data_IF_682601817280
#
_entry.id   IF_682601817280
#
_cell.length_a   1.000
_cell.length_b   1.000
_cell.length_c   1.000
_cell.angle_alpha   90.00
_cell.angle_beta   90.00
_cell.angle_gamma   90.00
#
_symmetry.space_group_name_H-M   'P 1'
#
loop_
_entity.id
_entity.type
_entity.pdbx_description
1 polymer ?
#
# COMPACT_ATOMS: atom_id res chain seq x y z
N UNK A 1 8.42 30.66 -6.73
CA UNK A 1 9.14 30.65 -5.64
C UNK A 1 9.15 29.64 -4.23
N UNK A 2 9.53 28.59 -4.07
CA UNK A 2 9.13 28.19 -2.97
C UNK A 2 10.46 28.64 -1.73
N UNK A 3 10.37 29.77 -1.15
CA UNK A 3 10.86 29.89 0.41
C UNK A 3 11.48 29.04 0.82
N UNK A 4 12.71 29.68 1.21
CA UNK A 4 13.11 28.05 1.90
C UNK A 4 13.45 27.84 3.67
N UNK A 5 13.60 26.67 3.57
CA UNK A 5 13.09 26.10 5.03
C UNK A 5 14.19 25.85 5.89
N UNK A 6 13.39 26.29 7.00
CA UNK A 6 14.50 26.21 8.16
C UNK A 6 13.80 25.05 9.35
N UNK A 7 14.72 24.21 9.57
CA UNK A 7 14.37 22.60 10.51
C UNK A 7 14.46 23.55 11.60
N UNK A 8 13.36 22.82 12.29
CA UNK A 8 12.63 23.40 13.89
C UNK A 8 13.25 22.52 14.64
N UNK A 9 13.49 23.16 15.68
CA UNK A 9 14.05 22.26 17.20
C UNK A 9 12.90 22.49 18.29
N UNK A 10 13.47 21.55 19.33
CA UNK A 10 12.23 21.71 20.47
C UNK A 10 12.28 23.25 21.03
N UNK A 11 13.48 23.91 20.67
CA UNK A 11 13.03 25.65 21.21
C UNK A 11 12.46 26.29 20.33
N UNK A 12 11.73 26.12 19.07
CA UNK A 12 11.10 26.72 18.18
C UNK A 12 9.56 26.40 18.80
N UNK A 13 8.94 24.92 19.46
CA UNK A 13 7.35 25.09 19.24
C UNK A 13 7.35 24.76 21.17
N UNK A 14 6.69 25.97 21.23
CA UNK A 14 5.94 25.72 23.05
C UNK A 14 4.48 25.03 22.66
N UNK A 15 4.35 24.69 23.85
CA UNK A 15 3.58 23.25 24.48
C UNK A 15 2.85 24.05 24.94
N UNK A 16 1.11 23.44 24.65
CA UNK A 16 -0.16 24.90 24.86
C UNK A 16 -0.22 26.32 24.49
N UNK A 17 0.64 26.45 23.53
CA UNK A 17 0.41 27.83 23.03
C UNK A 17 0.50 27.70 21.28
N UNK A 18 -0.21 28.51 20.89
CA UNK A 18 -0.55 28.35 19.37
C UNK A 18 0.71 28.43 18.36
N UNK A 19 0.79 27.86 17.57
CA UNK A 19 1.91 28.25 16.51
C UNK A 19 1.93 29.51 15.74
N UNK A 20 3.17 30.00 15.73
CA UNK A 20 3.44 31.25 15.96
C UNK A 20 3.65 31.52 14.22
N UNK A 21 4.13 30.16 13.42
CA UNK A 21 3.71 29.90 11.63
C UNK A 21 3.49 29.15 11.74
N UNK A 22 3.10 28.58 10.27
CA UNK A 22 2.58 26.89 10.15
C UNK A 22 4.20 26.27 10.02
N UNK A 23 3.64 24.81 9.83
CA UNK A 23 4.90 23.89 9.97
C UNK A 23 5.13 22.74 8.65
N UNK A 24 5.63 22.67 8.38
CA UNK A 24 6.39 22.14 6.99
C UNK A 24 7.16 20.85 6.98
N UNK A 25 6.47 19.76 6.14
CA UNK A 25 7.96 18.68 6.12
C UNK A 25 8.87 19.45 5.11
N UNK A 26 9.83 18.27 5.13
CA UNK A 26 11.32 19.05 4.88
C UNK A 26 11.14 19.43 3.28
N UNK A 27 10.00 18.77 2.21
CA UNK A 27 9.77 19.27 1.25
C UNK A 27 9.12 20.27 0.68
N UNK A 28 8.66 20.87 1.85
CA UNK A 28 7.80 22.31 1.73
C UNK A 28 6.69 21.65 2.03
N UNK A 29 6.30 20.56 2.17
CA UNK A 29 5.10 19.88 2.48
C UNK A 29 3.98 20.53 3.69
N UNK A 30 3.01 21.30 3.83
CA UNK A 30 2.02 21.67 4.43
C UNK A 30 2.02 20.55 5.65
N UNK A 31 2.34 20.65 6.65
CA UNK A 31 1.85 19.82 7.70
C UNK A 31 0.69 20.56 8.93
N UNK A 32 1.13 21.59 9.48
CA UNK A 32 0.38 22.40 10.72
C UNK A 32 0.18 23.69 10.42
N UNK A 33 -1.30 23.58 10.47
CA UNK A 33 -1.41 25.24 10.41
C UNK A 33 -0.78 26.36 11.63
N UNK A 34 -0.86 27.43 11.00
CA UNK A 34 -0.82 28.16 12.46
C UNK A 34 -1.92 28.41 12.61
N UNK A 35 -1.67 28.91 14.32
CA UNK A 35 -2.47 29.20 15.38
C UNK A 35 -2.89 27.63 15.53
N UNK A 36 -2.49 26.40 15.68
CA UNK A 36 -2.74 24.88 15.95
C UNK A 36 -1.84 25.07 17.69
N UNK A 37 -2.88 24.81 18.38
CA UNK A 37 -2.11 24.70 19.62
C UNK A 37 -1.35 23.15 20.30
N UNK A 38 -0.08 22.45 19.62
CA UNK A 38 0.21 21.26 20.67
C UNK A 38 -0.05 20.76 21.80
N UNK A 39 -0.82 20.10 22.57
CA UNK A 39 -1.12 19.39 23.89
C UNK A 39 0.04 19.28 24.83
N UNK A 40 1.04 18.40 23.98
CA UNK A 40 2.00 17.47 24.50
C UNK A 40 3.48 16.89 24.03
N UNK A 41 4.35 16.59 24.65
CA UNK A 41 5.49 16.67 24.63
C UNK A 41 5.66 15.52 23.92
N UNK A 42 5.18 14.22 23.57
CA UNK A 42 5.29 13.59 22.74
C UNK A 42 4.75 13.70 21.70
N UNK A 43 3.65 14.63 20.95
CA UNK A 43 3.28 15.19 19.90
C UNK A 43 5.00 15.84 18.86
N UNK A 44 5.35 17.00 19.82
CA UNK A 44 6.46 17.71 19.61
C UNK A 44 7.71 16.82 18.78
N UNK A 45 7.98 15.34 20.20
CA UNK A 45 8.54 14.64 19.70
C UNK A 45 8.57 14.06 17.85
N UNK A 46 7.24 13.42 18.12
CA UNK A 46 7.11 13.47 16.79
C UNK A 46 7.41 13.87 15.68
N UNK A 47 6.53 15.10 15.85
CA UNK A 47 7.16 16.22 14.19
C UNK A 47 8.17 16.32 14.49
N UNK A 48 9.19 16.24 15.11
CA UNK A 48 10.88 16.79 15.05
C UNK A 48 11.10 15.35 14.31
N UNK A 49 10.86 14.16 15.01
CA UNK A 49 11.18 12.79 14.31
C UNK A 49 11.49 12.64 13.33
N UNK A 50 9.81 13.39 12.52
CA UNK A 50 9.18 13.59 11.25
C UNK A 50 10.22 14.43 10.03
N UNK A 51 10.70 15.26 10.78
CA UNK A 51 11.57 16.44 10.26
C UNK A 51 10.22 18.04 9.94
N UNK A 52 10.23 18.59 10.97
CA UNK A 52 8.82 19.64 10.85
C UNK A 52 9.93 20.94 10.45
N UNK A 53 9.50 21.83 9.65
CA UNK A 53 10.52 22.38 9.08
C UNK A 53 9.08 24.25 9.17
N UNK A 54 10.02 25.25 9.16
CA UNK A 54 9.34 26.34 8.92
C UNK A 54 9.87 27.25 7.72
N UNK A 55 9.34 28.06 7.21
CA UNK A 55 9.92 29.29 6.24
C UNK A 55 10.63 30.13 6.68
N UNK A 56 11.50 30.46 6.07
CA UNK A 56 12.56 30.93 6.35
C UNK A 56 12.06 33.03 6.16
N UNK A 57 11.18 32.85 5.25
CA UNK A 57 10.95 34.17 5.27
C UNK A 57 9.33 34.90 6.68
N UNK A 58 8.69 33.30 7.00
CA UNK A 58 7.46 33.64 8.13
C UNK A 58 8.72 34.01 9.56
N UNK A 59 9.54 33.13 9.29
CA UNK A 59 10.29 33.32 11.13
C UNK A 59 11.30 34.13 11.10
N UNK A 60 11.57 35.20 9.96
CA UNK A 60 12.43 36.37 9.80
C UNK A 60 13.54 36.08 10.03
N UNK A 61 14.41 34.55 10.16
CA UNK A 61 16.00 33.74 9.93
C UNK A 61 15.99 33.85 8.63
N UNK A 62 17.45 34.68 8.80
CA UNK A 62 18.47 34.01 7.67
C UNK A 62 18.92 32.67 7.15
N UNK A 63 17.98 32.06 5.88
CA UNK A 63 18.26 31.30 5.46
C UNK A 63 19.52 30.60 5.75
N UNK A 64 20.02 29.37 6.54
CA UNK A 64 21.05 28.67 6.32
C UNK A 64 21.24 27.70 5.09
N UNK A 65 22.48 28.52 4.57
CA UNK A 65 22.76 27.33 3.51
C UNK A 65 23.09 25.45 3.89
N UNK A 66 22.53 24.79 2.96
CA UNK A 66 22.84 23.77 3.81
C UNK A 66 24.43 23.45 3.01
N UNK A 67 24.43 22.48 4.33
CA UNK A 67 26.34 22.68 3.98
C UNK A 67 26.24 20.76 4.18
N UNK A 68 25.09 20.24 4.10
CA UNK A 68 25.58 18.74 3.66
C UNK A 68 24.61 18.61 2.40
N UNK A 69 25.25 18.05 1.51
CA UNK A 69 24.75 17.42 0.19
C UNK A 69 23.21 17.16 0.67
N UNK A 70 22.41 17.16 -0.14
CA UNK A 70 21.30 16.83 0.27
C UNK A 70 21.30 15.38 -0.27
N UNK A 71 21.10 14.52 0.74
CA UNK A 71 21.02 13.15 0.71
C UNK A 71 19.79 12.81 -0.45
N UNK A 72 20.08 11.88 -1.59
CA UNK A 72 18.72 11.53 -2.43
C UNK A 72 17.70 11.15 -1.27
N UNK A 73 16.54 11.97 -1.79
CA UNK A 73 14.80 11.68 -0.79
C UNK A 73 14.93 10.34 -0.53
N UNK A 74 14.86 10.38 1.01
CA UNK A 74 14.72 8.96 1.77
C UNK A 74 12.97 8.98 0.82
N UNK A 75 12.78 8.44 -0.24
CA UNK A 75 11.33 7.74 -0.28
C UNK A 75 10.54 7.38 0.99
N UNK A 76 9.39 8.72 1.50
CA UNK A 76 8.57 8.18 2.37
C UNK A 76 8.13 7.07 1.92
N UNK A 77 8.60 5.54 2.99
CA UNK A 77 8.17 4.12 2.91
C UNK A 77 7.15 3.79 3.63
N UNK A 78 5.72 4.11 2.93
CA UNK A 78 4.34 3.86 3.36
C UNK A 78 3.92 2.79 2.72
N UNK A 79 3.74 1.28 4.15
CA UNK A 79 2.99 -0.02 3.43
C UNK A 79 1.53 0.32 3.03
N UNK A 80 0.99 1.75 3.07
CA UNK A 80 -0.44 2.43 2.64
C UNK A 80 -0.13 2.44 0.91
N UNK A 81 1.13 3.08 1.22
CA UNK A 81 1.65 3.29 -0.43
C UNK A 81 1.94 2.71 -1.38
N UNK A 82 2.66 1.33 -0.92
CA UNK A 82 2.92 0.40 -1.77
C UNK A 82 2.00 -0.46 -2.03
N UNK A 83 0.94 -0.69 -0.88
CA UNK A 83 -0.26 -1.46 -1.24
C UNK A 83 -1.42 -0.89 -2.08
N UNK A 84 -1.69 0.53 -2.23
CA UNK A 84 -2.04 1.29 -2.96
C UNK A 84 -1.47 1.16 -4.50
N UNK A 85 -0.33 1.15 -4.53
CA UNK A 85 0.41 1.03 -5.66
C UNK A 85 -0.17 -0.59 -6.30
N UNK A 86 0.28 -1.31 -5.47
CA UNK A 86 -0.03 -2.67 -5.90
C UNK A 86 -1.43 -2.99 -6.10
N UNK A 87 -2.57 -2.44 -5.62
CA UNK A 87 -3.70 -2.61 -6.29
C UNK A 87 -4.07 -2.11 -7.46
N UNK A 88 -3.42 -1.12 -7.49
CA UNK A 88 -3.47 -0.64 -9.16
C UNK A 88 -2.63 -1.29 -9.80
N UNK A 89 -1.24 -1.68 -9.98
CA UNK A 89 -0.79 -2.67 -10.94
C UNK A 89 -1.23 -4.04 -11.14
N UNK A 90 -2.06 -4.35 -9.99
CA UNK A 90 -2.49 -5.90 -10.39
C UNK A 90 -3.65 -5.58 -11.02
N UNK A 91 -4.63 -4.41 -11.00
CA UNK A 91 -5.24 -4.67 -12.20
C UNK A 91 -5.16 -4.55 -13.27
N UNK A 92 -4.10 -3.91 -13.58
CA UNK A 92 -3.42 -4.07 -15.01
C UNK A 92 -2.74 -5.26 -15.60
N UNK A 93 -2.39 -5.85 -14.30
CA UNK A 93 -1.76 -7.26 -14.74
C UNK A 93 -2.70 -8.16 -14.81
N UNK A 94 -3.63 -8.29 -13.96
CA UNK A 94 -4.84 -9.12 -14.39
C UNK A 94 -5.70 -8.95 -15.39
N UNK A 95 -5.83 -7.28 -15.97
CA UNK A 95 -6.34 -7.29 -17.20
C UNK A 95 -5.70 -7.54 -18.10
N UNK A 96 -4.41 -8.06 -17.99
CA UNK A 96 -3.37 -8.57 -19.57
C UNK A 96 -3.09 -9.86 -18.89
N UNK A 97 -4.07 -10.90 -18.56
CA UNK A 97 -3.32 -12.02 -18.40
C UNK A 97 -3.21 -12.91 -19.65
N UNK A 98 -4.04 -12.81 -20.87
CA UNK A 98 -4.13 -13.33 -22.26
C UNK A 98 -3.10 -12.36 -23.34
N UNK A 99 -2.05 -11.75 -22.23
CA UNK A 99 -1.22 -10.73 -23.19
C UNK A 99 0.07 -11.72 -23.65
N UNK A 100 0.28 -12.39 -24.42
CA UNK A 100 1.65 -13.13 -24.95
C UNK A 100 2.88 -12.51 -24.50
N UNK A 101 2.69 -10.83 -25.23
CA UNK A 101 3.92 -10.59 -24.99
C UNK A 101 4.45 -9.69 -23.78
N UNK A 102 3.55 -10.17 -22.36
CA UNK A 102 3.78 -9.61 -21.34
C UNK A 102 4.34 -11.30 -20.49
N UNK A 103 5.18 -10.58 -19.25
CA UNK A 103 5.40 -12.08 -18.55
C UNK A 103 4.83 -12.14 -17.64
N UNK A 104 3.40 -12.02 -17.28
CA UNK A 104 2.60 -12.02 -16.29
C UNK A 104 2.81 -13.00 -14.84
N UNK A 105 3.77 -14.12 -14.84
CA UNK A 105 4.09 -14.59 -13.54
C UNK A 105 4.78 -13.51 -13.37
N UNK A 106 5.66 -13.13 -13.92
CA UNK A 106 7.44 -12.21 -13.26
C UNK A 106 6.75 -10.89 -12.53
N UNK A 107 5.17 -10.28 -13.41
CA UNK A 107 4.76 -9.23 -12.85
C UNK A 107 3.97 -9.37 -11.49
N UNK A 108 3.40 -10.73 -11.23
CA UNK A 108 3.10 -11.19 -10.19
C UNK A 108 3.64 -11.42 -9.23
N UNK A 109 4.77 -11.86 -9.23
CA UNK A 109 5.80 -11.95 -8.62
C UNK A 109 6.68 -11.02 -7.98
N UNK A 110 6.85 -10.08 -9.27
CA UNK A 110 6.84 -8.01 -9.04
C UNK A 110 5.75 -8.01 -7.60
N UNK A 111 4.70 -8.03 -7.70
CA UNK A 111 4.06 -7.40 -6.91
C UNK A 111 3.70 -8.01 -5.19
N UNK A 112 4.04 -9.67 -5.30
CA UNK A 112 3.89 -10.62 -3.91
C UNK A 112 5.41 -9.94 -3.01
N UNK A 113 6.29 -9.07 -3.91
CA UNK A 113 7.26 -8.90 -3.23
C UNK A 113 7.45 -7.32 -3.04
N UNK A 114 6.86 -6.56 -3.39
CA UNK A 114 5.80 -5.35 -3.19
C UNK A 114 5.04 -5.70 -1.29
N UNK A 115 4.15 -6.74 -1.40
CA UNK A 115 3.38 -7.36 -0.67
C UNK A 115 3.94 -7.83 0.68
N UNK A 116 4.98 -8.56 0.75
CA UNK A 116 6.23 -8.91 1.45
C UNK A 116 6.71 -8.10 2.06
N UNK A 117 6.98 -6.91 1.35
CA UNK A 117 8.01 -5.64 1.61
C UNK A 117 7.30 -4.58 2.90
N UNK A 118 5.59 -4.30 2.68
CA UNK A 118 4.12 -3.46 2.87
C UNK A 118 4.42 -4.79 4.57
N UNK A 119 4.16 -6.39 4.59
CA UNK A 119 4.18 -6.60 5.96
C UNK A 119 5.34 -6.78 6.54
N UNK A 120 6.56 -7.18 5.77
CA UNK A 120 7.85 -6.77 6.53
C UNK A 120 8.40 -5.99 7.27
N UNK A 121 8.17 -4.22 6.80
CA UNK A 121 8.38 -3.40 7.09
C UNK A 121 7.48 -2.95 8.49
N UNK A 122 5.71 -3.16 8.41
CA UNK A 122 5.56 -3.04 9.70
C UNK A 122 3.91 -3.84 9.60
N UNK A 123 3.64 -4.81 10.47
CA UNK A 123 2.90 -5.90 9.94
C UNK A 123 1.42 -5.28 10.24
N UNK A 124 1.52 -3.85 11.78
CA UNK A 124 0.52 -2.98 12.05
C UNK A 124 -0.31 -2.36 11.03
N UNK A 125 0.64 -1.48 10.37
CA UNK A 125 0.58 -0.73 8.87
C UNK A 125 -0.07 -1.55 8.15
N UNK A 126 0.30 -2.73 7.58
CA UNK A 126 -0.36 -3.52 6.47
C UNK A 126 -1.63 -4.10 6.84
N UNK A 127 -1.92 -4.49 7.96
CA UNK A 127 -3.12 -4.82 8.25
C UNK A 127 -3.95 -3.92 8.48
N UNK A 128 -3.37 -2.66 9.07
CA UNK A 128 -4.80 -1.38 8.96
C UNK A 128 -4.87 -1.01 7.65
N UNK A 129 -4.32 -1.08 6.64
CA UNK A 129 -4.49 -1.14 5.22
C UNK A 129 -5.74 -1.35 4.72
N UNK A 130 -6.20 -2.51 4.98
CA UNK A 130 -7.37 -2.96 5.01
C UNK A 130 -8.68 -2.61 5.08
N UNK A 131 -8.62 -1.40 6.23
CA UNK A 131 -10.07 -0.42 6.70
C UNK A 131 -9.56 0.59 5.66
N UNK A 132 -8.36 1.20 5.99
CA UNK A 132 -8.05 2.23 5.32
C UNK A 132 -7.88 3.08 3.66
N UNK A 133 -7.72 1.94 2.99
CA UNK A 133 -7.55 1.54 1.95
C UNK A 133 -9.07 1.18 1.02
N UNK A 134 -9.99 2.05 0.41
CA UNK A 134 -11.62 1.72 0.44
C UNK A 134 -11.61 2.45 -1.43
N UNK A 135 -10.58 2.48 -1.81
CA UNK A 135 -10.98 3.37 -3.39
C UNK A 135 -10.70 2.30 -4.66
N UNK A 136 -11.15 1.87 -5.62
CA UNK A 136 -11.06 1.07 -6.82
C UNK A 136 -11.60 0.15 -6.73
N UNK A 137 -11.42 -1.15 -7.71
CA UNK A 137 -12.58 -2.07 -8.02
C UNK A 137 -12.70 -3.31 -6.45
N UNK A 138 -13.47 -3.56 -5.97
CA UNK A 138 -13.79 -4.15 -4.78
C UNK A 138 -12.84 -6.23 -5.42
N UNK A 139 -13.18 -6.50 -6.24
CA UNK A 139 -12.15 -7.84 -6.42
C UNK A 139 -10.57 -7.45 -6.37
N UNK A 140 -10.55 -6.56 -6.79
CA UNK A 140 -8.87 -6.29 -6.83
C UNK A 140 -8.01 -6.07 -5.41
N UNK A 141 -9.01 -5.44 -4.97
CA UNK A 141 -8.59 -4.80 -3.29
C UNK A 141 -8.92 -6.02 -2.46
N UNK A 142 -9.94 -6.53 -2.70
CA UNK A 142 -9.92 -7.80 -2.18
C UNK A 142 -8.98 -8.79 -2.14
N UNK A 143 -8.46 -9.11 -3.44
CA UNK A 143 -7.52 -9.96 -3.68
C UNK A 143 -5.86 -9.47 -2.65
N UNK A 144 -5.87 -8.29 -2.87
CA UNK A 144 -4.55 -7.84 -2.25
C UNK A 144 -4.30 -7.73 -0.98
N UNK A 145 -5.53 -7.67 -0.01
CA UNK A 145 -6.14 -7.57 1.21
C UNK A 145 -5.92 -9.18 1.96
N UNK A 146 -6.46 -10.32 1.10
CA UNK A 146 -6.08 -11.43 1.16
C UNK A 146 -4.60 -11.86 1.28
N UNK A 147 -3.87 -11.71 0.32
CA UNK A 147 -2.98 -11.22 0.26
C UNK A 147 -1.76 -10.66 1.30
N UNK A 148 -2.35 -10.03 1.77
CA UNK A 148 -1.60 -8.90 3.24
C UNK A 148 -2.01 -10.11 4.47
N UNK A 149 -3.39 -10.63 4.34
CA UNK A 149 -3.62 -11.51 5.42
C UNK A 149 -2.87 -12.55 5.38
N UNK A 150 -2.79 -13.14 4.35
CA UNK A 150 -1.94 -14.99 3.64
C UNK A 150 -0.32 -14.52 4.19
N UNK A 151 -0.18 -13.37 3.06
CA UNK A 151 1.70 -13.64 3.69
C UNK A 151 1.88 -13.02 5.75
N UNK A 152 0.98 -12.43 6.40
CA UNK A 152 1.34 -12.38 7.74
C UNK A 152 0.56 -13.10 8.61
N UNK A 153 0.15 -14.40 7.95
CA UNK A 153 -0.47 -15.33 8.58
C UNK A 153 0.41 -16.19 8.61
N UNK A 154 1.09 -16.53 7.02
CA UNK A 154 2.22 -17.42 6.87
C UNK A 154 3.15 -17.31 7.38
N UNK A 155 3.91 -16.30 7.88
CA UNK A 155 4.55 -16.45 9.05
C UNK A 155 4.41 -16.60 10.30
N UNK A 156 3.30 -15.72 10.58
CA UNK A 156 2.57 -16.28 11.79
C UNK A 156 2.38 -18.32 12.43
N UNK A 157 2.74 -18.61 11.19
CA UNK A 157 2.49 -19.90 11.75
C UNK A 157 3.60 -20.96 11.38
N UNK A 158 4.62 -20.40 11.53
CA UNK A 158 5.80 -20.46 10.49
C UNK A 158 6.12 -21.64 9.43
N UNK A 159 4.70 -21.12 8.23
CA UNK A 159 5.08 -21.68 7.21
C UNK A 159 6.86 -21.42 6.75
N UNK A 160 7.11 -22.28 5.74
CA UNK A 160 8.32 -22.32 5.42
C UNK A 160 8.57 -20.93 3.80
N UNK A 161 9.44 -20.11 4.54
CA UNK A 161 9.64 -19.08 3.51
C UNK A 161 9.40 -19.17 1.92
N UNK A 162 9.92 -20.16 1.30
CA UNK A 162 10.43 -20.64 0.22
C UNK A 162 8.72 -20.93 -0.04
N UNK A 163 7.71 -21.12 0.26
CA UNK A 163 6.43 -21.00 0.31
C UNK A 163 5.12 -19.98 0.24
N UNK A 164 6.06 -18.79 0.82
CA UNK A 164 5.47 -17.66 1.43
C UNK A 164 4.49 -17.07 -0.13
N UNK A 165 5.81 -16.61 -1.09
CA UNK A 165 5.57 -15.96 -2.45
C UNK A 165 4.59 -16.71 -3.25
N UNK A 166 4.40 -17.86 -3.07
CA UNK A 166 3.72 -18.70 -3.94
C UNK A 166 1.81 -19.01 -3.09
N UNK A 167 2.07 -18.52 -1.84
CA UNK A 167 0.85 -18.33 -1.45
C UNK A 167 0.36 -17.08 -1.22
N UNK A 168 1.19 -15.52 -1.68
CA UNK A 168 0.29 -14.20 -2.00
C UNK A 168 0.67 -14.12 -3.05
N UNK A 169 1.05 -14.93 -4.14
CA UNK A 169 0.73 -14.80 -5.30
C UNK A 169 -0.48 -15.72 -5.87
N UNK A 170 -1.09 -16.67 -5.41
CA UNK A 170 -2.39 -17.52 -4.69
C UNK A 170 -3.32 -16.59 -4.46
N UNK A 171 -3.15 -15.47 -3.80
CA UNK A 171 -3.81 -14.76 -2.64
C UNK A 171 -4.16 -13.64 -4.04
N UNK A 172 -3.11 -13.37 -4.15
CA UNK A 172 -3.62 -11.80 -5.42
C UNK A 172 -3.97 -12.51 -6.62
N UNK A 173 -4.16 -13.97 -7.04
CA UNK A 173 -5.02 -14.68 -8.86
C UNK A 173 -6.13 -15.01 -8.44
N UNK A 174 -6.66 -15.35 -7.26
CA UNK A 174 -7.74 -16.78 -6.58
C UNK A 174 -8.85 -16.59 -7.68
N UNK A 175 -9.47 -15.33 -7.76
CA UNK A 175 -10.13 -14.81 -8.19
C UNK A 175 -10.63 -14.34 -10.04
N UNK A 176 -9.50 -14.69 -10.34
CA UNK A 176 -8.96 -14.40 -11.88
C UNK A 176 -9.81 -14.82 -13.44
N UNK A 177 -10.37 -15.45 -12.86
CA UNK A 177 -11.82 -16.19 -13.51
C UNK A 177 -12.70 -15.64 -13.24
N UNK A 178 -13.49 -14.97 -12.07
CA UNK A 178 -14.89 -14.18 -11.78
C UNK A 178 -14.30 -12.74 -10.96
N UNK A 179 -13.75 -12.19 -11.43
CA UNK A 179 -13.11 -10.48 -11.50
C UNK A 179 -14.36 -9.67 -11.78
N UNK A 180 -15.00 -9.91 -13.00
CA UNK A 180 -16.22 -9.19 -13.67
C UNK A 180 -17.84 -9.40 -12.90
N UNK A 181 -17.56 -10.77 -12.47
CA UNK A 181 -19.11 -11.53 -11.93
C UNK A 181 -18.81 -10.61 -9.92
N UNK A 182 -17.88 -10.34 -9.80
CA UNK A 182 -17.44 -10.50 -8.28
C UNK A 182 -17.81 -8.64 -8.51
N UNK A 183 -17.20 -8.12 -9.08
CA UNK A 183 -17.68 -6.63 -9.22
C UNK A 183 -18.93 -6.25 -9.36
N UNK A 184 -19.95 -6.93 -10.36
CA UNK A 184 -21.24 -7.47 -10.28
C UNK A 184 -22.09 -7.53 -9.30
N UNK A 185 -21.92 -8.66 -8.75
CA UNK A 185 -22.26 -9.06 -7.40
C UNK A 185 -21.88 -8.46 -6.06
N UNK A 186 -20.70 -7.37 -5.66
CA UNK A 186 -20.93 -6.44 -4.64
C UNK A 186 -21.84 -5.13 -5.21
N UNK A 187 -22.49 -5.12 -6.10
CA UNK A 187 -23.30 -4.22 -6.23
C UNK A 187 -24.99 -4.36 -5.92
N UNK A 188 -25.08 -6.28 -6.29
CA UNK A 188 -26.48 -6.82 -6.16
C UNK A 188 -26.78 -7.01 -4.88
N UNK A 189 -28.34 -6.50 -4.59
CA UNK A 189 -28.84 -6.91 -3.61
C UNK A 189 -29.97 -7.66 -3.34
N UNK A 190 -30.05 -8.03 -4.93
CA UNK A 190 -31.04 -9.67 -5.01
C UNK A 190 -30.13 -11.10 -4.35
N UNK A 191 -30.92 -11.82 -4.24
CA UNK A 191 -29.92 -13.24 -4.49
C UNK A 191 -29.90 -13.86 -5.78
N UNK A 192 -28.59 -14.65 -5.42
CA UNK A 192 -27.85 -15.16 -6.61
C UNK A 192 -28.67 -15.67 -7.85
N UNK A 193 -28.66 -15.57 -8.91
CA UNK A 193 -28.93 -16.82 -10.07
C UNK A 193 -28.34 -17.70 -9.91
N UNK A 194 -28.61 -18.91 -10.60
CA UNK A 194 -28.67 -20.06 -11.07
C UNK A 194 -27.20 -20.21 -11.81
N UNK A 195 -27.41 -19.36 -12.86
CA UNK A 195 -26.22 -18.99 -13.59
C UNK A 195 -25.07 -18.23 -12.52
N UNK A 196 -25.07 -17.46 -12.02
CA UNK A 196 -23.82 -17.07 -10.74
C UNK A 196 -23.22 -17.78 -10.43
N UNK A 197 -24.67 -19.09 -9.23
CA UNK A 197 -24.20 -19.59 -8.64
C UNK A 197 -23.04 -20.71 -9.29
N UNK A 198 -22.93 -21.20 -10.16
CA UNK A 198 -22.38 -21.92 -11.51
C UNK A 198 -21.31 -21.09 -11.83
N UNK A 199 -20.91 -20.22 -12.28
CA UNK A 199 -19.99 -19.16 -12.32
C UNK A 199 -18.85 -19.44 -11.13
N UNK A 200 -19.79 -18.61 -9.97
CA UNK A 200 -19.44 -19.16 -8.30
C UNK A 200 -18.44 -20.56 -8.53
N UNK A 201 -18.93 -21.54 -8.72
CA UNK A 201 -18.79 -22.71 -8.14
C UNK A 201 -17.61 -23.37 -9.26
N UNK A 202 -17.51 -22.59 -10.32
CA UNK A 202 -16.71 -23.13 -11.15
C UNK A 202 -15.40 -22.45 -11.38
N UNK A 203 -15.20 -21.03 -10.57
CA UNK A 203 -14.26 -20.06 -11.09
C UNK A 203 -13.15 -20.61 -10.70
N UNK A 204 -12.60 -21.38 -9.57
CA UNK A 204 -11.44 -22.02 -9.14
C UNK A 204 -10.54 -22.75 -9.98
N UNK A 205 -11.33 -23.59 -10.77
CA UNK A 205 -10.96 -24.73 -12.15
C UNK A 205 -10.65 -23.29 -13.20
N UNK A 206 -11.65 -22.89 -13.21
CA UNK A 206 -11.33 -21.66 -14.34
C UNK A 206 -10.34 -20.50 -14.10
N UNK A 207 -9.80 -20.40 -13.45
CA UNK A 207 -8.63 -19.54 -12.77
C UNK A 207 -7.56 -20.02 -12.86
N UNK A 208 -7.41 -21.70 -12.55
CA UNK A 208 -6.17 -22.33 -12.81
C UNK A 208 -6.01 -22.34 -14.35
N UNK A 209 -7.30 -22.62 -15.02
CA UNK A 209 -7.11 -22.73 -16.22
C UNK A 209 -6.20 -21.79 -16.99
N UNK A 210 -6.76 -20.28 -16.77
CA UNK A 210 -6.17 -18.97 -17.16
C UNK A 210 -4.85 -18.70 -16.62
N UNK A 211 -4.62 -19.18 -15.70
CA UNK A 211 -2.95 -19.08 -14.84
C UNK A 211 -1.71 -20.09 -15.73
N UNK A 212 -2.14 -21.13 -15.80
CA UNK A 212 -1.73 -21.99 -16.75
C UNK A 212 -1.65 -21.51 -18.11
N UNK A 213 -2.74 -21.16 -18.78
CA UNK A 213 -2.86 -20.00 -20.12
C UNK A 213 -1.66 -18.93 -20.21
N UNK A 214 -1.39 -18.31 -19.26
CA UNK A 214 -0.35 -17.54 -18.40
C UNK A 214 0.38 -17.93 -18.17
N UNK A 215 1.22 -19.33 -18.56
CA UNK A 215 2.50 -20.28 -18.23
C UNK A 215 2.75 -19.94 -16.79
N UNK A 216 1.68 -19.71 -15.79
CA UNK A 216 2.46 -20.18 -14.18
C UNK A 216 2.39 -21.52 -14.36
N UNK A 217 3.58 -21.68 -13.53
CA UNK A 217 4.00 -23.29 -13.70
C UNK A 217 4.30 -23.93 -12.21
N UNK A 218 4.33 -22.76 -10.98
CA UNK A 218 4.14 -23.18 -9.52
C UNK A 218 3.05 -23.70 -9.03
N UNK A 219 3.60 -24.79 -8.64
CA UNK A 219 2.26 -26.07 -8.12
C UNK A 219 1.88 -25.87 -7.05
N UNK A 220 2.51 -24.86 -5.84
CA UNK A 220 1.50 -24.32 -4.66
C UNK A 220 0.66 -23.19 -4.89
N UNK A 221 1.00 -22.35 -5.53
CA UNK A 221 0.31 -21.10 -5.99
C UNK A 221 -1.17 -21.68 -6.47
N UNK A 222 -0.66 -22.72 -8.48
CA UNK A 222 -1.83 -23.43 -8.65
C UNK A 222 -2.95 -24.55 -7.67
N UNK A 223 -2.19 -24.91 -6.86
CA UNK A 223 -3.23 -25.90 -5.71
C UNK A 223 -3.80 -24.83 -4.85
N UNK A 224 -3.37 -23.93 -4.38
CA UNK A 224 -3.85 -22.93 -3.17
C UNK A 224 -4.94 -22.40 -4.26
N UNK A 225 -5.11 -21.79 -5.87
CA UNK A 225 -5.83 -21.04 -6.03
C UNK A 225 -7.17 -22.54 -6.36
N UNK A 226 -7.20 -23.40 -6.38
CA UNK A 226 -7.80 -24.22 -6.51
C UNK A 226 -9.08 -25.02 -5.39
#
# INVERSE_FOLDING_TARGET
MAGALIKLSLEDIEIGVPLAWPIYDRNGTFLIKKDFVIQSESQVARLLVHGAFGLAEEMGRAAEEPTAPIAAKAKYFSPFNILENVTNQLAITLANSDNADVNFTDEIMALVAEVQRACFRDASAALASLFVLEKGSYPIKHSVDVAVLSGLMARKRGIKEENHASIIAAALTMNIAMISLQETLFQQETALTDDQKKQISNHSTRGVGMLRSAKVTDRLWLKCVL
#
